data_IF_226000884869
#
_entry.id   IF_226000884869
#
_cell.length_a   1.000
_cell.length_b   1.000
_cell.length_c   1.000
_cell.angle_alpha   90.00
_cell.angle_beta   90.00
_cell.angle_gamma   90.00
#
_symmetry.space_group_name_H-M   'P 1'
#
loop_
_entity.id
_entity.type
_entity.pdbx_description
1 polymer ?
#
# COMPACT_ATOMS: atom_id res chain seq x y z
N UNK A 1 -13.67 8.61 -1.02
CA UNK A 1 -12.85 8.57 -0.01
C UNK A 1 -12.02 9.05 0.71
N UNK A 2 -12.01 8.10 2.12
CA UNK A 2 -11.65 9.16 3.14
C UNK A 2 -10.14 8.83 3.29
N UNK A 3 -9.31 9.37 3.12
CA UNK A 3 -7.66 9.25 3.46
C UNK A 3 -7.08 9.29 4.97
N UNK A 4 -6.75 8.54 5.57
CA UNK A 4 -6.29 9.03 6.84
C UNK A 4 -4.50 8.91 7.06
N UNK A 5 -3.70 9.87 7.55
CA UNK A 5 -2.26 9.47 7.64
C UNK A 5 -1.73 10.41 8.75
N UNK A 6 -0.48 9.76 9.30
CA UNK A 6 -0.02 10.16 10.79
C UNK A 6 -0.84 9.40 11.84
N UNK A 7 -1.01 8.42 11.91
CA UNK A 7 -1.59 7.63 12.79
C UNK A 7 -0.92 6.44 13.07
N UNK A 8 -1.57 6.02 13.67
CA UNK A 8 -1.21 4.24 14.28
C UNK A 8 -2.12 3.86 14.88
N UNK A 9 -3.64 4.83 15.67
CA UNK A 9 -4.81 4.44 16.15
C UNK A 9 -5.88 4.62 14.99
N UNK A 10 -6.19 3.27 14.62
CA UNK A 10 -7.68 3.45 13.76
C UNK A 10 -8.48 2.71 13.85
N UNK A 11 -9.05 2.55 14.07
CA UNK A 11 -10.99 1.63 14.68
C UNK A 11 -11.62 2.10 13.60
N UNK A 12 -12.31 0.36 13.39
CA UNK A 12 -13.50 -0.16 12.36
C UNK A 12 -14.17 -0.73 13.26
N UNK A 13 -15.62 -0.38 13.63
CA UNK A 13 -16.66 -1.07 13.95
C UNK A 13 -17.01 -1.99 12.92
N UNK A 14 -17.27 -1.12 11.68
CA UNK A 14 -18.17 -2.41 10.25
C UNK A 14 -17.10 -3.21 10.01
N UNK A 15 -18.07 -4.32 9.74
CA UNK A 15 -17.62 -5.13 8.78
C UNK A 15 -16.87 -4.80 7.43
N UNK A 16 -15.71 -5.02 7.72
CA UNK A 16 -14.74 -4.47 6.80
C UNK A 16 -13.88 -5.42 5.87
N UNK A 17 -13.73 -5.00 4.64
CA UNK A 17 -12.80 -5.42 3.67
C UNK A 17 -11.44 -5.14 3.97
N UNK A 18 -9.92 -5.48 4.21
CA UNK A 18 -8.68 -4.48 4.42
C UNK A 18 -7.39 -5.26 3.49
N UNK A 19 -7.27 -4.54 2.06
CA UNK A 19 -5.88 -4.43 1.40
C UNK A 19 -4.63 -3.92 2.20
N UNK A 20 -3.82 -4.97 2.36
CA UNK A 20 -2.36 -4.25 2.87
C UNK A 20 -1.23 -4.78 2.06
N UNK A 21 -0.54 -3.97 1.75
CA UNK A 21 0.58 -3.36 0.47
C UNK A 21 0.98 -2.54 0.41
N UNK A 22 2.41 -2.46 -0.07
CA UNK A 22 3.10 -1.22 -0.38
C UNK A 22 2.45 -0.45 -1.78
N UNK A 23 1.75 -0.84 -2.63
CA UNK A 23 1.01 -0.49 -3.75
C UNK A 23 1.92 0.69 -4.30
N UNK A 24 2.97 0.66 -4.17
CA UNK A 24 4.38 1.39 -5.46
C UNK A 24 3.95 0.75 -6.84
N UNK A 25 3.03 1.68 -7.39
CA UNK A 25 3.15 1.25 -8.74
C UNK A 25 2.10 0.34 -9.23
N UNK A 26 1.46 0.85 -10.01
CA UNK A 26 -0.36 0.03 -9.93
C UNK A 26 0.26 -0.82 -11.44
N UNK A 27 0.15 -2.35 -10.86
CA UNK A 27 0.41 -3.44 -11.97
C UNK A 27 -0.68 -4.60 -11.76
N UNK A 28 -0.77 -4.97 -12.82
CA UNK A 28 -2.30 -6.42 -12.58
C UNK A 28 -2.37 -6.66 -11.35
N UNK A 29 -1.36 -7.16 -10.48
CA UNK A 29 -1.80 -7.33 -9.05
C UNK A 29 -2.36 -6.54 -8.21
N UNK A 30 -2.06 -5.31 -8.18
CA UNK A 30 -3.08 -4.04 -7.72
C UNK A 30 -4.50 -4.03 -8.15
N UNK A 31 -4.46 -4.55 -9.60
CA UNK A 31 -5.84 -4.31 -10.19
C UNK A 31 -7.06 -5.35 -9.70
N UNK A 32 -6.20 -6.72 -9.47
CA UNK A 32 -6.70 -8.05 -8.81
C UNK A 32 -7.67 -7.44 -7.55
N UNK A 33 -6.61 -6.86 -6.70
CA UNK A 33 -6.97 -6.32 -5.20
C UNK A 33 -8.02 -5.28 -5.67
N UNK A 34 -7.92 -4.40 -6.08
CA UNK A 34 -9.17 -3.75 -6.51
C UNK A 34 -10.57 -4.65 -7.55
N UNK A 35 -10.53 -5.21 -8.42
CA UNK A 35 -12.23 -6.02 -8.06
C UNK A 35 -12.26 -6.10 -7.05
N UNK A 36 -11.06 -7.31 -6.32
CA UNK A 36 -11.80 -8.45 -4.91
C UNK A 36 -12.29 -7.19 -4.18
N UNK A 37 -11.99 -5.95 -3.81
CA UNK A 37 -12.47 -5.03 -2.59
C UNK A 37 -14.15 -4.44 -3.19
N UNK A 38 -13.98 -4.27 -4.94
CA UNK A 38 -15.42 -3.65 -5.43
C UNK A 38 -16.19 -4.90 -4.88
N UNK A 39 -16.17 -5.74 -5.06
CA UNK A 39 -17.18 -7.00 -5.25
C UNK A 39 -17.49 -7.32 -3.66
N UNK A 40 -16.75 -6.82 -3.07
CA UNK A 40 -16.64 -7.47 -1.31
C UNK A 40 -17.51 -6.32 -1.02
N UNK A 41 -17.31 -4.63 -1.53
CA UNK A 41 -18.15 -3.75 -0.91
C UNK A 41 -19.74 -4.02 -1.77
N UNK A 42 -19.86 -4.64 -2.75
CA UNK A 42 -21.28 -4.72 -3.33
C UNK A 42 -22.29 -6.26 -2.00
N UNK A 43 -21.29 -6.85 -1.39
CA UNK A 43 -21.72 -7.90 -0.24
C UNK A 43 -21.94 -6.65 1.07
N UNK A 44 -22.04 -5.31 0.86
CA UNK A 44 -22.14 -4.50 2.17
C UNK A 44 -21.07 -4.17 3.49
N UNK A 45 -20.19 -4.78 2.99
CA UNK A 45 -18.46 -4.41 3.67
C UNK A 45 -18.01 -2.90 3.17
N UNK A 46 -17.38 -2.67 4.29
CA UNK A 46 -16.38 -1.13 3.63
C UNK A 46 -15.38 -1.72 3.44
N UNK A 47 -14.67 -0.77 2.59
CA UNK A 47 -13.63 -1.28 2.42
C UNK A 47 -11.90 -0.50 2.28
N UNK A 48 -11.27 -0.78 2.59
CA UNK A 48 -9.97 0.03 3.12
C UNK A 48 -8.76 -0.83 2.86
N UNK A 49 -7.27 0.28 2.34
CA UNK A 49 -6.86 0.24 1.65
C UNK A 49 -5.83 0.74 2.91
N UNK A 50 -4.47 -0.13 2.85
CA UNK A 50 -3.84 0.45 4.13
C UNK A 50 -2.53 -0.22 3.54
N UNK A 51 -1.85 1.28 3.05
CA UNK A 51 -0.68 1.24 2.22
C UNK A 51 0.76 0.90 3.44
N UNK A 52 1.72 0.17 3.04
CA UNK A 52 2.65 -0.22 3.97
C UNK A 52 3.78 0.36 3.35
N UNK A 53 3.93 1.62 3.95
CA UNK A 53 4.84 2.82 3.85
C UNK A 53 6.17 2.40 4.66
N UNK A 54 7.27 1.55 4.46
CA UNK A 54 8.09 1.44 5.26
C UNK A 54 9.54 2.17 4.55
N UNK A 55 9.76 3.40 4.94
CA UNK A 55 10.83 3.92 4.18
C UNK A 55 11.62 3.34 5.03
N UNK A 56 12.92 2.40 4.15
CA UNK A 56 13.67 1.59 3.67
C UNK A 56 14.82 2.53 4.25
N UNK A 57 15.15 2.56 5.71
CA UNK A 57 16.50 3.26 6.46
C UNK A 57 17.36 2.26 5.52
N UNK A 58 18.45 2.57 5.20
CA UNK A 58 19.60 1.80 4.13
C UNK A 58 20.31 1.29 5.38
N UNK A 59 19.82 -0.36 5.68
CA UNK A 59 20.54 -1.11 6.27
C UNK A 59 21.96 -0.87 5.67
N UNK A 60 23.12 -0.87 6.26
CA UNK A 60 24.74 -0.53 6.21
C UNK A 60 24.38 -1.53 5.26
N UNK A 61 25.12 -1.31 3.95
CA UNK A 61 25.69 -2.55 2.69
C UNK A 61 27.16 -2.66 2.94
N UNK A 62 27.02 -4.01 3.41
CA UNK A 62 28.48 -4.86 2.97
C UNK A 62 28.97 -4.46 2.07
N UNK A 63 30.12 -3.74 1.17
CA UNK A 63 30.73 -3.66 0.02
C UNK A 63 30.74 -4.87 -1.04
N UNK A 64 29.45 -5.07 -1.92
CA UNK A 64 29.88 -6.01 -3.43
C UNK A 64 29.38 -4.99 -4.13
N UNK A 65 30.21 -5.08 -4.73
CA UNK A 65 30.34 -4.27 -6.14
C UNK A 65 29.11 -4.96 -7.36
N UNK A 66 28.00 -3.68 -7.65
CA UNK A 66 26.96 -4.01 -8.73
C UNK A 66 26.12 -3.06 -8.35
N UNK A 67 25.95 -1.56 -8.74
CA UNK A 67 25.02 -0.61 -8.66
C UNK A 67 24.17 -0.39 -9.99
N UNK A 68 22.80 -0.68 -9.06
CA UNK A 68 21.85 0.04 -9.71
C UNK A 68 21.48 0.93 -9.20
N UNK A 69 21.37 1.78 -10.68
CA UNK A 69 21.02 3.28 -11.08
C UNK A 69 19.71 3.73 -10.25
N UNK A 70 19.88 4.54 -9.49
CA UNK A 70 19.09 5.41 -8.65
C UNK A 70 18.20 5.87 -9.88
N UNK A 71 16.78 6.23 -9.29
CA UNK A 71 15.61 6.57 -10.67
C UNK A 71 15.00 7.46 -8.95
N UNK A 72 14.90 8.75 -8.85
CA UNK A 72 14.41 9.97 -9.08
C UNK A 72 13.26 9.58 -7.85
N UNK A 73 12.83 10.60 -7.07
CA UNK A 73 12.12 11.13 -6.36
C UNK A 73 10.72 11.44 -7.29
N UNK A 74 9.81 10.59 -6.61
CA UNK A 74 7.72 11.34 -6.85
C UNK A 74 7.44 10.64 -7.14
N UNK A 75 6.97 9.72 -5.87
CA UNK A 75 5.80 9.49 -5.92
C UNK A 75 4.66 9.84 -5.27
N UNK A 76 3.75 10.97 -6.47
CA UNK A 76 2.64 11.23 -5.94
C UNK A 76 1.59 10.15 -6.50
N UNK A 77 0.39 9.61 -6.01
CA UNK A 77 -0.49 8.96 -6.08
C UNK A 77 -1.79 8.87 -4.49
#
# INVERSE_FOLDING_TARGET
MKYIKNTLDFHVEEPTVISLGKFDGIHRGHELLMEKLAQKKEEGLKAAILPLIFHRKKCGAYRGKGAYHERGENAYF
#
